data_IF_218632414679
#
_entry.id   IF_218632414679
#
_cell.length_a   1.000
_cell.length_b   1.000
_cell.length_c   1.000
_cell.angle_alpha   90.00
_cell.angle_beta   90.00
_cell.angle_gamma   90.00
#
_symmetry.space_group_name_H-M   'P 1'
#
loop_
_entity.id
_entity.type
_entity.pdbx_description
1 polymer ?
#
# COMPACT_ATOMS: atom_id res chain seq x y z
N UNK A 1 -26.85 2.94 22.38
CA UNK A 1 -26.90 2.48 20.83
C UNK A 1 -25.36 2.01 20.70
N UNK A 2 -25.12 0.59 20.94
CA UNK A 2 -23.63 0.80 20.40
C UNK A 2 -23.40 0.58 19.16
N UNK A 3 -22.51 1.20 18.47
CA UNK A 3 -22.11 1.10 17.21
C UNK A 3 -21.58 -0.27 17.23
N UNK A 4 -22.47 -1.61 16.74
CA UNK A 4 -21.49 -2.65 15.88
C UNK A 4 -20.61 -2.32 14.86
N UNK A 5 -19.75 -1.47 15.28
CA UNK A 5 -18.44 -1.44 14.37
C UNK A 5 -17.99 -3.25 13.53
N UNK A 6 -18.74 -2.61 11.74
CA UNK A 6 -18.00 -3.69 11.34
C UNK A 6 -16.62 -3.07 10.64
N UNK A 7 -15.57 -3.29 11.67
CA UNK A 7 -14.38 -2.74 11.11
C UNK A 7 -14.05 -3.83 9.90
N UNK A 8 -13.72 -3.61 9.13
CA UNK A 8 -13.01 -4.04 7.88
C UNK A 8 -11.65 -4.84 8.11
N UNK A 9 -11.07 -6.39 8.04
CA UNK A 9 -10.35 -6.69 8.13
C UNK A 9 -9.23 -6.23 7.14
N UNK A 10 -8.26 -5.80 7.43
CA UNK A 10 -7.15 -5.21 6.30
C UNK A 10 -5.91 -6.42 6.57
N UNK A 11 -5.81 -7.26 5.44
CA UNK A 11 -4.37 -7.44 5.24
C UNK A 11 -3.01 -6.73 3.94
N UNK A 12 -2.04 -6.48 4.66
CA UNK A 12 -0.76 -6.09 3.95
C UNK A 12 0.56 -6.78 3.09
N UNK A 13 0.53 -6.15 1.72
CA UNK A 13 1.71 -6.51 0.84
C UNK A 13 2.32 -5.89 0.77
N UNK A 14 3.80 -5.94 1.13
CA UNK A 14 4.96 -5.05 0.94
C UNK A 14 6.05 -5.84 0.00
N UNK A 15 7.06 -5.22 -0.19
CA UNK A 15 8.17 -5.74 -0.94
C UNK A 15 9.41 -5.00 -0.33
N UNK A 16 9.56 -3.94 0.08
CA UNK A 16 10.93 -3.21 0.11
C UNK A 16 10.90 -2.64 2.73
N UNK A 17 11.33 -1.75 2.41
CA UNK A 17 11.59 -1.35 3.88
C UNK A 17 10.02 -0.90 4.76
N UNK A 18 9.01 -0.89 4.06
CA UNK A 18 7.65 -0.73 4.52
C UNK A 18 7.43 0.31 5.13
N UNK A 19 7.81 1.56 5.20
CA UNK A 19 8.18 2.69 5.55
C UNK A 19 6.50 3.30 5.74
N UNK A 20 5.41 3.23 4.46
CA UNK A 20 4.00 3.35 4.07
C UNK A 20 3.27 2.46 5.23
N UNK A 21 3.45 1.14 5.18
CA UNK A 21 2.78 0.49 5.85
C UNK A 21 3.16 0.55 7.15
N UNK A 22 4.27 1.10 7.91
CA UNK A 22 4.62 1.33 9.28
C UNK A 22 3.87 3.14 9.42
N UNK A 23 3.76 3.78 8.73
CA UNK A 23 2.90 4.64 8.91
C UNK A 23 1.32 4.79 8.94
N UNK A 24 0.81 3.64 7.93
CA UNK A 24 -0.63 3.30 8.76
C UNK A 24 -0.80 2.57 9.75
N UNK A 25 0.26 1.47 10.28
CA UNK A 25 -0.08 0.64 11.63
C UNK A 25 0.03 1.95 12.85
N UNK A 26 0.91 2.90 12.30
CA UNK A 26 1.07 3.80 13.38
C UNK A 26 -0.38 4.70 13.62
N UNK A 27 -0.57 5.23 12.66
CA UNK A 27 -2.17 5.63 13.21
C UNK A 27 -2.98 4.67 13.21
N UNK A 28 -3.26 3.86 12.62
CA UNK A 28 -4.38 2.62 12.99
C UNK A 28 -4.53 2.37 14.23
N UNK A 29 -3.35 2.16 14.64
CA UNK A 29 -3.55 2.11 16.43
C UNK A 29 -3.72 3.01 17.39
N UNK A 30 -3.96 4.39 17.24
CA UNK A 30 -4.29 5.15 17.82
C UNK A 30 -5.57 5.06 17.42
N UNK A 31 -6.38 5.64 16.15
CA UNK A 31 -7.61 5.33 15.37
C UNK A 31 -8.28 4.49 15.58
N UNK A 32 -7.74 3.43 15.48
CA UNK A 32 -8.62 1.63 15.14
C UNK A 32 -9.89 1.54 14.27
N UNK A 33 -9.33 2.28 13.10
CA UNK A 33 -10.22 2.31 11.53
C UNK A 33 -10.43 0.82 11.39
N UNK A 34 -9.54 0.20 11.24
CA UNK A 34 -10.00 -1.24 10.53
C UNK A 34 -9.30 -2.17 12.00
N UNK A 35 -9.38 -3.40 11.54
CA UNK A 35 -8.65 -4.33 12.04
C UNK A 35 -7.70 -5.35 10.71
N UNK A 36 -6.45 -5.18 11.53
CA UNK A 36 -4.84 -5.91 10.75
C UNK A 36 -4.74 -7.16 11.08
N UNK A 37 -4.88 -8.02 10.04
CA UNK A 37 -4.98 -9.64 9.79
C UNK A 37 -4.28 -9.88 9.48
N UNK A 38 -3.28 -9.92 8.33
CA UNK A 38 -2.14 -10.59 7.93
C UNK A 38 -1.32 -9.31 7.18
N UNK A 39 0.40 -9.49 7.33
CA UNK A 39 1.17 -8.50 7.13
C UNK A 39 2.21 -9.50 6.08
N UNK A 40 2.30 -9.76 4.89
CA UNK A 40 3.10 -10.48 4.33
C UNK A 40 4.19 -9.52 3.31
N UNK A 41 5.69 -9.89 3.26
CA UNK A 41 6.55 -9.73 2.28
C UNK A 41 7.15 -10.80 1.69
N UNK A 42 7.55 -10.55 0.81
CA UNK A 42 8.79 -11.53 -0.04
C UNK A 42 9.69 -11.26 -0.25
N UNK A 43 10.14 -10.28 0.80
CA UNK A 43 11.58 -10.44 1.31
C UNK A 43 11.54 -10.03 2.69
N UNK A 44 12.47 -10.32 3.65
CA UNK A 44 12.76 -10.01 5.01
C UNK A 44 12.37 -8.56 5.39
N UNK A 45 11.39 -8.28 6.62
CA UNK A 45 11.09 -7.20 6.95
C UNK A 45 12.06 -6.26 7.53
N UNK A 46 11.89 -5.13 7.97
CA UNK A 46 12.69 -4.31 8.57
C UNK A 46 12.39 -4.39 9.88
N UNK A 47 13.55 -4.23 10.94
CA UNK A 47 13.54 -3.98 12.06
C UNK A 47 12.84 -3.38 12.42
N UNK A 48 12.36 -2.08 11.89
CA UNK A 48 11.78 -1.01 12.57
C UNK A 48 9.78 -1.81 12.66
N UNK A 49 9.54 -2.68 11.67
CA UNK A 49 8.31 -3.37 10.98
C UNK A 49 8.35 -4.44 12.24
N UNK A 50 9.22 -4.93 12.32
CA UNK A 50 9.57 -6.30 13.07
C UNK A 50 9.29 -6.06 14.56
N UNK A 51 9.67 -5.07 15.40
CA UNK A 51 9.85 -4.52 16.52
C UNK A 51 8.33 -3.71 16.87
N UNK A 52 7.87 -3.12 15.94
CA UNK A 52 6.76 -2.31 15.69
C UNK A 52 5.55 -3.33 15.76
N UNK A 53 5.62 -4.35 15.04
CA UNK A 53 4.38 -5.23 15.00
C UNK A 53 4.57 -6.39 16.20
N UNK A 54 5.40 -6.48 16.63
CA UNK A 54 5.35 -7.67 17.77
C UNK A 54 4.97 -7.07 19.07
N UNK A 55 5.39 -5.15 19.28
CA UNK A 55 4.91 -4.52 20.34
C UNK A 55 3.05 -4.35 20.06
N UNK A 56 2.65 -4.45 18.86
CA UNK A 56 1.18 -3.71 19.50
C UNK A 56 0.52 -3.88 18.20
N UNK A 57 0.71 -5.20 17.47
CA UNK A 57 0.09 -6.15 16.89
C UNK A 57 0.07 -7.90 17.22
N UNK A 58 0.13 -8.12 18.13
CA UNK A 58 0.55 -9.65 18.61
C UNK A 58 -0.61 -10.58 17.55
N UNK A 59 -1.94 -10.67 17.65
CA UNK A 59 -2.26 -10.92 17.08
C UNK A 59 -2.62 -11.55 15.53
N UNK A 60 -1.74 -10.35 14.72
CA UNK A 60 -1.26 -10.05 13.43
C UNK A 60 -0.34 -11.39 12.57
N UNK A 61 -1.04 -11.94 11.65
CA UNK A 61 -0.14 -13.31 11.27
C UNK A 61 0.81 -12.66 10.38
N UNK A 62 2.05 -12.67 10.85
CA UNK A 62 2.99 -12.21 9.84
C UNK A 62 4.03 -13.06 9.18
N UNK A 63 4.01 -12.95 7.50
CA UNK A 63 4.92 -14.11 6.87
C UNK A 63 5.66 -13.60 6.00
N UNK A 64 7.18 -13.70 6.12
CA UNK A 64 8.46 -13.17 5.18
C UNK A 64 8.80 -14.26 4.33
N UNK A 65 9.44 -13.43 3.40
CA UNK A 65 10.11 -14.35 2.47
C UNK A 65 9.13 -15.20 1.71
N UNK A 66 7.75 -14.57 1.11
CA UNK A 66 6.70 -15.12 0.91
C UNK A 66 6.92 -14.76 -0.63
N UNK A 67 7.35 -15.92 -1.59
CA UNK A 67 7.69 -16.04 -2.93
C UNK A 67 5.87 -16.08 -3.84
N UNK A 68 5.44 -16.72 -2.93
CA UNK A 68 3.79 -16.88 -3.88
C UNK A 68 2.76 -16.44 -3.03
N UNK A 69 1.80 -15.95 -3.03
CA UNK A 69 0.77 -15.75 -2.71
C UNK A 69 -0.15 -16.97 -2.52
N UNK A 70 -0.80 -17.51 -1.71
CA UNK A 70 -1.74 -18.12 -1.60
C UNK A 70 -3.47 -17.93 -0.80
N UNK A 71 -4.50 -18.28 -0.92
CA UNK A 71 -5.74 -17.84 -0.45
C UNK A 71 -5.77 -18.47 1.19
N UNK A 72 -5.13 -19.08 2.00
CA UNK A 72 -4.95 -19.62 3.17
C UNK A 72 -4.23 -18.20 3.72
N UNK A 73 -3.72 -17.37 3.12
CA UNK A 73 -2.66 -16.17 3.81
C UNK A 73 -3.69 -15.00 4.37
N UNK A 74 -4.76 -14.91 3.64
CA UNK A 74 -6.16 -13.85 3.72
C UNK A 74 -7.14 -14.43 4.14
N UNK A 75 -6.88 -15.85 4.90
CA UNK A 75 -8.18 -16.03 5.85
C UNK A 75 -8.91 -14.69 6.80
N UNK A 76 -10.00 -14.53 6.53
CA UNK A 76 -11.21 -13.61 7.12
C UNK A 76 -10.22 -11.89 6.92
N UNK A 77 -10.14 -12.12 5.35
CA UNK A 77 -9.20 -10.67 5.03
C UNK A 77 -10.65 -10.23 4.42
N UNK A 78 -11.19 -8.49 4.61
CA UNK A 78 -12.28 -8.23 3.46
C UNK A 78 -11.14 -7.43 2.20
N UNK A 79 -10.01 -6.98 2.49
CA UNK A 79 -9.36 -5.89 1.67
C UNK A 79 -7.85 -6.18 2.06
N UNK A 80 -7.20 -6.71 0.76
CA UNK A 80 -5.80 -7.17 0.81
C UNK A 80 -5.15 -5.28 -0.11
N UNK A 81 -4.19 -4.81 0.96
CA UNK A 81 -3.66 -3.69 0.12
C UNK A 81 -2.47 -3.89 0.15
N UNK A 82 -1.60 -3.77 -1.30
CA UNK A 82 -0.55 -3.91 -1.51
C UNK A 82 -0.02 -2.48 -1.62
N UNK A 83 1.44 -2.04 -0.66
CA UNK A 83 1.91 -1.05 0.08
C UNK A 83 3.53 -0.66 -0.50
N UNK A 84 3.49 -0.97 -1.67
CA UNK A 84 5.06 -1.17 -2.17
C UNK A 84 5.11 -3.06 -1.87
N UNK A 85 4.48 -3.13 -2.27
CA UNK A 85 4.57 -4.89 -3.07
C UNK A 85 5.11 -4.70 -4.71
N UNK A 86 6.57 -5.40 -4.82
CA UNK A 86 7.26 -5.14 -6.11
C UNK A 86 7.05 -6.65 -6.91
N UNK A 87 5.87 -7.64 -6.71
CA UNK A 87 5.74 -9.04 -7.32
C UNK A 87 4.43 -8.92 -7.77
N UNK A 88 4.38 -9.52 -9.23
CA UNK A 88 2.79 -10.17 -9.68
C UNK A 88 1.90 -10.79 -8.27
N UNK A 89 0.85 -10.18 -8.21
CA UNK A 89 -0.07 -10.57 -7.60
C UNK A 89 -0.97 -12.06 -8.40
N UNK A 90 -0.54 -13.14 -7.61
CA UNK A 90 -1.66 -13.49 -8.34
C UNK A 90 -3.06 -13.68 -9.02
N UNK A 91 -3.56 -13.91 -10.08
CA UNK A 91 -4.88 -13.82 -10.36
C UNK A 91 -5.90 -14.76 -9.58
N UNK A 92 -5.29 -16.01 -9.03
CA UNK A 92 -6.20 -16.42 -7.94
C UNK A 92 -6.58 -15.36 -6.77
N UNK A 93 -6.00 -14.65 -6.34
CA UNK A 93 -5.95 -13.77 -5.00
C UNK A 93 -6.70 -12.83 -6.03
N UNK A 94 -6.54 -12.10 -7.05
CA UNK A 94 -7.46 -10.71 -7.32
C UNK A 94 -8.58 -11.28 -7.62
N UNK A 95 -8.93 -12.68 -8.21
CA UNK A 95 -10.24 -13.04 -8.07
C UNK A 95 -11.15 -13.30 -6.97
N UNK A 96 -10.55 -13.76 -5.89
CA UNK A 96 -11.28 -13.75 -5.07
C UNK A 96 -11.36 -12.68 -3.46
N UNK A 97 -10.36 -11.62 -3.42
CA UNK A 97 -10.43 -10.86 -3.19
C UNK A 97 -10.62 -9.22 -3.83
N UNK A 98 -10.85 -8.35 -2.35
CA UNK A 98 -10.87 -7.24 -3.15
C UNK A 98 -9.34 -6.57 -3.10
N UNK A 99 -8.23 -6.51 -3.94
CA UNK A 99 -7.20 -5.82 -3.72
C UNK A 99 -6.89 -4.74 -4.38
N UNK A 100 -6.64 -3.63 -3.48
CA UNK A 100 -6.10 -2.48 -3.96
C UNK A 100 -4.21 -2.17 -3.90
N UNK A 101 -4.00 -1.38 -4.51
CA UNK A 101 -2.53 -0.74 -4.59
C UNK A 101 -2.45 0.33 -4.30
N UNK A 102 -1.24 0.93 -3.75
CA UNK A 102 -0.30 2.28 -3.75
C UNK A 102 0.57 2.35 -4.94
N UNK A 103 0.43 3.20 -5.97
CA UNK A 103 1.23 2.90 -7.06
C UNK A 103 1.70 4.72 -6.85
N UNK A 104 3.29 4.64 -7.25
CA UNK A 104 4.13 5.96 -7.13
C UNK A 104 3.87 6.69 -8.48
N UNK A 105 2.40 6.89 -9.00
CA UNK A 105 2.72 7.99 -10.35
C UNK A 105 1.02 8.44 -9.99
N UNK A 106 0.67 8.96 -11.28
CA UNK A 106 -0.18 9.76 -11.34
C UNK A 106 -0.92 8.53 -12.76
N UNK A 107 -1.75 7.70 -11.90
CA UNK A 107 -2.40 6.81 -13.09
C UNK A 107 -3.29 7.61 -14.27
N UNK A 108 -3.07 7.07 -15.53
CA UNK A 108 -2.72 5.83 -16.12
C UNK A 108 -1.04 6.16 -16.43
N UNK A 109 -0.36 7.08 -16.18
CA UNK A 109 0.56 7.63 -16.92
C UNK A 109 1.95 6.74 -15.69
N UNK A 110 2.86 6.40 -16.49
CA UNK A 110 3.76 5.97 -15.60
C UNK A 110 3.69 4.83 -14.90
N UNK A 111 3.23 3.94 -15.33
CA UNK A 111 2.48 2.36 -15.31
C UNK A 111 3.85 1.62 -14.94
N UNK A 112 4.07 0.57 -13.92
CA UNK A 112 5.43 -0.38 -13.95
C UNK A 112 6.26 0.46 -13.41
N UNK A 113 7.54 -0.11 -13.06
CA UNK A 113 8.72 0.50 -12.35
C UNK A 113 9.06 1.77 -12.69
N UNK A 114 9.86 2.22 -11.67
CA UNK A 114 10.50 3.48 -11.76
C UNK A 114 9.91 5.01 -11.97
N UNK A 115 8.98 5.00 -11.82
CA UNK A 115 7.99 6.38 -12.48
C UNK A 115 8.69 7.67 -12.56
N UNK A 116 9.06 7.59 -10.78
CA UNK A 116 9.92 8.68 -10.53
C UNK A 116 10.96 9.51 -11.36
N UNK A 117 12.01 8.35 -11.70
CA UNK A 117 12.97 8.45 -12.91
C UNK A 117 12.52 9.24 -14.03
N UNK A 118 11.24 8.06 -15.00
CA UNK A 118 10.54 8.63 -16.23
C UNK A 118 10.09 10.13 -15.86
N UNK A 119 9.70 10.31 -14.92
CA UNK A 119 8.97 11.52 -14.53
C UNK A 119 9.39 12.86 -15.09
N UNK A 120 11.28 12.67 -14.83
CA UNK A 120 12.35 13.69 -14.46
C UNK A 120 12.56 13.87 -16.06
N UNK A 121 13.26 12.47 -16.83
CA UNK A 121 13.06 12.32 -17.92
C UNK A 121 12.64 13.12 -19.05
N UNK A 122 11.02 13.38 -18.93
CA UNK A 122 9.84 14.01 -19.36
C UNK A 122 9.61 15.08 -19.35
N UNK A 123 10.35 15.76 -17.95
CA UNK A 123 10.43 16.84 -17.53
C UNK A 123 8.84 16.91 -17.12
N UNK A 124 8.23 15.97 -16.54
CA UNK A 124 6.56 16.12 -15.60
C UNK A 124 6.74 17.60 -15.12
N UNK A 125 5.61 18.07 -14.69
CA UNK A 125 5.05 19.04 -13.63
C UNK A 125 4.89 18.87 -12.45
N UNK A 126 4.33 17.41 -12.37
CA UNK A 126 3.55 17.21 -10.76
C UNK A 126 4.08 15.49 -10.73
N UNK A 127 4.41 15.20 -9.59
CA UNK A 127 4.43 13.81 -9.04
C UNK A 127 3.19 13.78 -8.46
N UNK A 128 3.16 12.34 -8.48
CA UNK A 128 1.95 11.91 -6.95
C UNK A 128 1.90 10.22 -7.08
N UNK A 129 0.90 10.02 -6.28
CA UNK A 129 0.22 8.44 -6.06
C UNK A 129 -0.79 8.52 -6.40
N UNK A 130 -1.13 7.32 -6.91
CA UNK A 130 -2.30 7.08 -7.02
C UNK A 130 -2.95 5.22 -6.20
N UNK A 131 -4.34 5.32 -5.60
CA UNK A 131 -4.70 4.19 -4.82
C UNK A 131 -5.62 3.64 -6.35
N UNK A 132 -5.02 1.89 -6.47
CA UNK A 132 -6.14 1.98 -7.74
C UNK A 132 -6.22 0.27 -7.20
N UNK A 133 -7.60 0.01 -7.89
CA UNK A 133 -8.14 -1.91 -7.81
C UNK A 133 -7.05 -2.61 -8.48
N UNK A 134 -6.57 -3.62 -8.17
CA UNK A 134 -5.33 -4.41 -8.23
C UNK A 134 -6.01 -5.01 -10.09
N UNK A 135 -5.54 -4.84 -11.08
CA UNK A 135 -6.55 -5.91 -12.34
C UNK A 135 -5.47 -6.94 -12.61
N UNK A 136 -5.98 -8.28 -14.01
CA UNK A 136 -4.44 -8.71 -14.34
C UNK A 136 -3.57 -7.81 -14.95
N UNK A 137 -3.92 -6.58 -15.61
CA UNK A 137 -3.42 -6.06 -16.48
C UNK A 137 -2.42 -4.75 -15.08
N UNK A 138 -1.14 -4.79 -15.92
CA UNK A 138 -0.17 -4.19 -14.64
C UNK A 138 -0.60 -2.64 -14.59
N UNK A 139 -1.05 -2.14 -13.58
CA UNK A 139 -1.18 -0.67 -13.08
C UNK A 139 -2.95 -0.49 -14.03
N UNK A 140 -3.64 -1.23 -13.93
CA UNK A 140 -4.54 -0.53 -15.06
C UNK A 140 -6.07 -1.12 -14.50
N UNK A 141 -6.39 -1.54 -13.23
CA UNK A 141 -7.36 -0.97 -12.43
C UNK A 141 -8.07 0.21 -12.05
N UNK A 142 -9.33 0.11 -11.75
CA UNK A 142 -9.60 1.57 -11.58
C UNK A 142 -9.47 2.48 -10.14
N UNK A 143 -9.20 3.58 -10.91
CA UNK A 143 -8.53 4.80 -9.50
C UNK A 143 -9.23 4.69 -8.66
N UNK A 144 -9.02 4.76 -7.62
CA UNK A 144 -10.08 4.41 -6.69
C UNK A 144 -9.38 6.39 -6.28
N UNK A 145 -8.51 6.61 -5.65
CA UNK A 145 -7.98 8.15 -5.25
C UNK A 145 -6.19 8.48 -5.69
N UNK A 146 -6.27 9.64 -5.67
CA UNK A 146 -4.67 10.07 -6.40
C UNK A 146 -4.73 11.32 -5.30
N UNK A 147 -3.08 12.01 -5.01
CA UNK A 147 -2.54 12.83 -4.44
C UNK A 147 -1.74 13.33 -5.70
N UNK A 148 -1.62 14.69 -5.62
CA UNK A 148 -0.45 15.42 -6.49
C UNK A 148 0.13 16.26 -5.77
N UNK A 149 1.61 16.86 -6.27
CA UNK A 149 2.31 17.74 -6.12
C UNK A 149 2.80 18.31 -7.29
N UNK A 150 3.55 19.55 -7.91
CA UNK A 150 4.22 20.30 -8.44
C UNK A 150 5.71 19.35 -8.35
N UNK A 151 6.66 19.08 -9.35
CA UNK A 151 7.87 18.89 -9.17
C UNK A 151 8.62 20.09 -9.34
N UNK A 152 9.48 20.58 -7.96
CA UNK A 152 10.67 21.56 -7.90
C UNK A 152 11.55 21.17 -7.70
N UNK A 153 12.52 19.46 -8.48
CA UNK A 153 13.82 19.29 -8.78
C UNK A 153 14.15 18.87 -9.61
N UNK A 154 14.93 18.48 -9.79
CA UNK A 154 15.49 17.71 -11.12
C UNK A 154 16.33 16.31 -10.33
N UNK A 155 16.25 16.53 -9.29
CA UNK A 155 17.59 15.21 -8.37
C UNK A 155 16.25 14.17 -8.49
N UNK A 156 16.72 12.63 -8.91
CA UNK A 156 15.96 11.89 -8.33
C UNK A 156 15.76 11.16 -6.94
N UNK A 157 16.67 10.91 -6.33
CA UNK A 157 16.47 11.19 -4.44
C UNK A 157 15.85 11.75 -4.58
N UNK A 158 15.89 13.28 -4.07
CA UNK A 158 15.28 14.22 -3.55
C UNK A 158 13.82 14.22 -4.19
N UNK A 159 13.46 14.03 -5.51
CA UNK A 159 11.88 13.35 -6.16
C UNK A 159 11.40 12.65 -5.22
N UNK A 160 12.11 11.35 -5.20
CA UNK A 160 11.87 10.02 -4.10
C UNK A 160 11.34 10.45 -3.27
N UNK A 161 12.08 11.16 -2.27
CA UNK A 161 12.43 11.54 -0.99
C UNK A 161 11.04 12.90 -1.11
N UNK A 162 10.18 13.30 -1.75
CA UNK A 162 9.30 14.05 -1.63
C UNK A 162 8.08 13.20 -1.64
N UNK A 163 8.42 12.37 -2.84
CA UNK A 163 7.06 11.57 -3.57
C UNK A 163 6.45 10.67 -2.10
N UNK A 164 7.70 10.06 -1.16
CA UNK A 164 7.51 9.26 -0.01
C UNK A 164 6.64 9.92 1.48
N UNK A 165 7.10 11.48 1.14
CA UNK A 165 6.69 12.11 2.17
C UNK A 165 5.08 12.66 1.99
N UNK A 166 4.77 12.68 0.70
CA UNK A 166 3.20 12.76 -0.17
C UNK A 166 2.70 11.57 0.05
N UNK A 167 3.12 10.06 0.29
CA UNK A 167 2.76 8.92 0.69
C UNK A 167 2.07 8.88 1.93
N UNK A 168 3.38 9.42 2.95
CA UNK A 168 3.18 8.64 4.38
C UNK A 168 1.61 10.11 4.83
N UNK A 169 1.62 10.90 4.06
CA UNK A 169 1.23 12.15 4.60
C UNK A 169 -0.52 11.95 4.33
N UNK A 170 -0.82 11.28 3.11
CA UNK A 170 -2.43 11.14 2.99
C UNK A 170 -2.71 9.72 2.72
N UNK A 171 -1.62 8.45 2.61
CA UNK A 171 -2.25 7.23 2.36
C UNK A 171 -3.20 6.12 3.21
N UNK A 172 -2.79 6.97 4.47
CA UNK A 172 -3.84 5.76 5.58
C UNK A 172 -5.00 6.92 5.27
N UNK A 173 -5.28 8.20 5.62
CA UNK A 173 -6.43 8.87 5.29
C UNK A 173 -7.46 8.35 4.20
N UNK A 174 -6.72 7.91 2.86
CA UNK A 174 -7.27 7.62 1.55
C UNK A 174 -7.39 5.71 2.08
N UNK A 175 -7.02 5.33 2.70
CA UNK A 175 -7.12 4.14 2.88
C UNK A 175 -8.75 3.95 3.91
N UNK A 176 -8.48 4.49 4.62
CA UNK A 176 -10.10 4.60 5.38
C UNK A 176 -11.07 5.17 4.92
N UNK A 177 -10.57 6.31 3.87
CA UNK A 177 -11.97 6.73 2.90
C UNK A 177 -12.52 5.40 2.18
N UNK A 178 -11.88 4.76 1.83
CA UNK A 178 -12.26 3.17 0.74
C UNK A 178 -12.72 2.71 1.75
N UNK A 179 -12.46 2.33 2.77
CA UNK A 179 -13.08 1.18 3.64
C UNK A 179 -14.46 1.70 4.16
N UNK A 180 -14.65 2.92 4.20
CA UNK A 180 -15.74 3.71 4.91
C UNK A 180 -16.80 3.49 3.78
N UNK A 181 -16.31 3.57 2.27
CA UNK A 181 -17.45 3.03 1.42
C UNK A 181 -17.76 2.37 0.73
#
# INVERSE_FOLDING_TARGET
>A
MVKLNNYKNVSFLISGSGSNLLKILKKNFINKDFKVITIISNNNFSTKIKSYVAKFYKDVLVKEDQRTLKKEHFYNTDVIFSVGYMKVIEKSIIKNFDVINLHPSILPNYKGLMPQKRMLINNEKYYGFTIHEVSPELDDGQTISSKTKKINTKNESELMKKHKSLEHQFVYKQLVNYLLN
#
